data_IF_758168902271
#
_entry.id   IF_758168902271
#
_cell.length_a   1.000
_cell.length_b   1.000
_cell.length_c   1.000
_cell.angle_alpha   90.00
_cell.angle_beta   90.00
_cell.angle_gamma   90.00
#
_symmetry.space_group_name_H-M   'P 1'
#
loop_
_entity.id
_entity.type
_entity.pdbx_description
1 polymer ?
#
# COMPACT_ATOMS: atom_id res chain seq x y z
N UNK A 1 -3.76 -0.15 -33.77
CA UNK A 1 -3.25 0.07 -32.95
C UNK A 1 -2.75 -0.47 -32.20
N UNK A 2 -2.87 -0.78 -30.84
CA UNK A 2 -2.71 -1.73 -30.00
C UNK A 2 -1.74 -1.36 -28.78
N UNK A 3 -1.22 -0.25 -28.86
CA UNK A 3 0.22 -0.23 -28.38
C UNK A 3 0.27 0.12 -26.77
N UNK A 4 -1.31 0.48 -26.82
CA UNK A 4 -1.65 0.91 -25.15
C UNK A 4 -1.72 -0.39 -24.37
N UNK A 5 -2.64 -1.37 -25.29
CA UNK A 5 -2.73 -2.44 -24.47
C UNK A 5 -1.48 -3.05 -24.33
N UNK A 6 -0.56 -3.65 -25.55
CA UNK A 6 0.83 -3.56 -24.67
C UNK A 6 1.40 -3.97 -24.15
N UNK A 7 1.61 -1.91 -24.44
CA UNK A 7 2.33 -0.98 -23.07
C UNK A 7 1.88 -2.14 -21.53
N UNK A 8 0.31 -2.02 -21.26
CA UNK A 8 -0.23 -1.90 -20.53
C UNK A 8 0.26 -3.94 -19.86
N UNK A 9 0.21 -4.35 -20.62
CA UNK A 9 0.55 -6.16 -20.30
C UNK A 9 1.56 -5.67 -20.55
N UNK A 10 2.55 -5.18 -20.68
CA UNK A 10 4.62 -5.30 -20.04
C UNK A 10 4.94 -4.77 -18.87
N UNK A 11 3.75 -4.21 -18.50
CA UNK A 11 4.12 -3.18 -17.01
C UNK A 11 4.42 -4.29 -15.87
N UNK A 12 5.25 -3.97 -14.71
CA UNK A 12 5.48 -4.74 -13.99
C UNK A 12 4.91 -4.29 -12.45
N UNK A 13 4.70 -5.10 -11.75
CA UNK A 13 4.15 -5.12 -10.51
C UNK A 13 4.62 -3.66 -10.08
N UNK A 14 6.27 -3.53 -9.69
CA UNK A 14 7.49 -2.90 -9.79
C UNK A 14 7.49 -1.52 -9.72
N UNK A 15 7.07 -1.42 -11.19
CA UNK A 15 6.58 -0.09 -12.17
C UNK A 15 5.29 0.43 -11.27
N UNK A 16 4.22 -0.02 -10.81
CA UNK A 16 3.11 0.25 -10.06
C UNK A 16 3.38 0.91 -8.94
N UNK A 17 4.26 0.20 -8.15
CA UNK A 17 4.87 0.47 -6.69
C UNK A 17 5.40 1.75 -6.50
N UNK A 18 6.36 1.60 -7.90
CA UNK A 18 7.16 3.01 -7.94
C UNK A 18 6.06 4.07 -7.91
N UNK A 19 5.34 4.41 -8.82
CA UNK A 19 4.46 4.89 -9.40
C UNK A 19 3.76 5.51 -7.89
N UNK A 20 3.00 4.61 -7.46
CA UNK A 20 2.11 4.69 -6.27
C UNK A 20 3.24 5.37 -5.13
N UNK A 21 4.20 5.50 -4.89
CA UNK A 21 5.13 5.90 -3.81
C UNK A 21 5.47 7.18 -4.28
N UNK A 22 5.67 7.51 -5.95
CA UNK A 22 5.46 8.66 -6.35
C UNK A 22 4.45 9.54 -5.88
N UNK A 23 3.68 9.14 -6.01
CA UNK A 23 2.16 9.50 -5.61
C UNK A 23 1.73 9.90 -4.35
N UNK A 24 2.59 8.89 -3.58
CA UNK A 24 2.39 9.23 -1.72
C UNK A 24 3.31 10.73 -1.64
N UNK A 25 4.56 10.69 -1.96
CA UNK A 25 5.35 11.51 -2.04
C UNK A 25 4.57 13.29 -2.39
N UNK A 26 3.49 12.80 -3.07
CA UNK A 26 2.97 14.21 -3.62
C UNK A 26 2.17 14.41 -2.26
N UNK A 27 1.21 13.89 -2.03
CA UNK A 27 0.48 13.53 -1.39
C UNK A 27 -1.16 13.38 -1.97
N UNK A 28 -0.88 12.74 -3.20
CA UNK A 28 -1.96 12.34 -3.96
C UNK A 28 -2.38 10.97 -3.26
N UNK A 29 -2.84 10.99 -2.44
CA UNK A 29 -3.12 9.61 -1.92
C UNK A 29 -4.27 8.79 -2.55
N UNK A 30 -5.24 9.38 -3.54
CA UNK A 30 -5.64 8.47 -4.33
C UNK A 30 -5.59 8.00 -5.71
N UNK A 31 -4.86 8.72 -6.31
CA UNK A 31 -4.06 8.02 -7.28
C UNK A 31 -3.10 6.84 -6.62
N UNK A 32 -2.28 7.24 -5.08
CA UNK A 32 -1.11 6.72 -4.83
C UNK A 32 -1.93 5.30 -4.90
N UNK A 33 -3.30 5.14 -3.84
CA UNK A 33 -3.86 4.20 -3.78
C UNK A 33 -3.92 2.90 -5.10
N UNK A 34 -4.90 3.72 -6.20
CA UNK A 34 -4.67 3.17 -7.64
C UNK A 34 -3.57 2.38 -7.84
N UNK A 35 -2.53 2.99 -7.88
CA UNK A 35 -0.64 2.76 -8.32
C UNK A 35 -0.62 1.24 -7.51
N UNK A 36 -0.91 1.45 -6.21
CA UNK A 36 -0.33 0.60 -5.13
C UNK A 36 -1.13 -0.82 -5.18
N UNK A 37 -2.76 -0.69 -5.53
CA UNK A 37 -3.90 -2.04 -5.80
C UNK A 37 -3.16 -2.36 -7.03
N UNK A 38 -2.93 -1.68 -8.02
CA UNK A 38 -2.82 -2.66 -9.47
C UNK A 38 -1.29 -3.30 -9.18
N UNK A 39 -0.71 -2.62 -8.50
CA UNK A 39 0.66 -3.62 -8.10
C UNK A 39 0.16 -4.57 -7.59
N UNK A 40 -0.38 -4.26 -6.34
CA UNK A 40 -1.26 -5.55 -5.81
C UNK A 40 -1.56 -6.96 -6.28
N UNK A 41 -1.90 -6.21 -8.04
CA UNK A 41 -3.08 -7.17 -8.29
C UNK A 41 -1.93 -8.37 -9.35
N UNK A 42 -0.80 -8.03 -9.52
CA UNK A 42 0.25 -8.32 -9.68
C UNK A 42 0.93 -9.54 -8.97
N UNK A 43 1.30 -8.75 -7.57
CA UNK A 43 2.07 -9.79 -6.67
C UNK A 43 1.33 -8.99 -5.45
N UNK A 44 0.77 -10.21 -4.86
CA UNK A 44 -0.28 -9.74 -3.65
C UNK A 44 0.59 -9.58 -2.30
N UNK A 45 1.61 -10.05 -2.14
CA UNK A 45 2.56 -10.50 -0.67
C UNK A 45 3.31 -9.26 -0.23
N UNK A 46 3.06 -8.13 1.28
CA UNK A 46 4.01 -7.88 1.72
C UNK A 46 5.12 -8.50 1.85
N UNK A 47 6.55 -8.33 1.52
CA UNK A 47 7.32 -8.72 1.90
C UNK A 47 8.90 -7.25 2.27
N UNK A 48 10.09 -8.22 2.56
CA UNK A 48 11.31 -7.16 2.78
C UNK A 48 12.31 -7.37 2.03
N UNK A 49 11.85 -8.22 0.44
CA UNK A 49 12.78 -8.65 -0.35
C UNK A 49 12.32 -9.28 -1.61
N UNK A 50 11.38 -8.97 -2.21
CA UNK A 50 11.05 -9.01 -3.11
C UNK A 50 12.13 -8.99 -4.63
N UNK A 51 12.71 -9.69 -5.17
CA UNK A 51 12.54 -9.96 -6.52
C UNK A 51 12.14 -8.65 -8.09
N UNK A 52 12.60 -8.13 -8.17
CA UNK A 52 12.32 -7.51 -9.66
C UNK A 52 12.56 -7.85 -10.94
N UNK A 53 14.08 -8.09 -11.09
CA UNK A 53 15.17 -8.61 -12.13
C UNK A 53 16.06 -9.10 -11.89
N UNK A 54 16.62 -9.94 -12.56
CA UNK A 54 17.98 -10.30 -12.27
C UNK A 54 18.46 -10.36 -10.91
N UNK A 55 19.19 -9.74 -10.19
CA UNK A 55 19.72 -9.87 -8.54
C UNK A 55 19.13 -8.74 -8.21
N UNK A 56 18.31 -7.87 -8.85
CA UNK A 56 17.65 -6.61 -8.04
C UNK A 56 16.43 -7.07 -7.01
N UNK A 57 16.40 -6.60 -5.56
CA UNK A 57 15.22 -6.88 -5.04
C UNK A 57 14.30 -5.51 -4.49
N UNK A 58 13.57 -5.45 -3.97
CA UNK A 58 13.24 -4.09 -3.44
C UNK A 58 12.33 -4.74 -1.98
N UNK A 59 12.05 -4.19 -1.28
CA UNK A 59 11.21 -3.80 0.11
C UNK A 59 9.51 -2.96 -0.61
N UNK A 60 8.61 -4.70 -0.81
CA UNK A 60 7.30 -4.27 -1.25
C UNK A 60 6.83 -4.56 -0.05
N UNK A 61 5.79 -3.20 0.13
CA UNK A 61 5.17 -4.10 0.78
C UNK A 61 3.34 -2.67 0.50
N UNK A 62 2.57 -3.57 -0.47
CA UNK A 62 1.32 -3.25 -1.03
C UNK A 62 0.65 -2.59 -0.11
N UNK A 63 0.34 -4.05 0.69
CA UNK A 63 -0.38 -3.89 1.56
C UNK A 63 -0.17 -2.38 2.62
N UNK A 64 0.54 -2.73 3.01
CA UNK A 64 0.96 -1.67 4.07
C UNK A 64 1.27 -0.04 3.47
N UNK A 65 1.01 0.24 1.85
CA UNK A 65 0.84 1.18 0.99
C UNK A 65 -0.22 1.61 0.75
N UNK A 66 -1.19 0.37 0.60
CA UNK A 66 -2.65 0.68 0.76
C UNK A 66 -3.06 1.63 1.92
N UNK A 67 -2.60 0.73 2.72
CA UNK A 67 -3.50 0.89 3.97
C UNK A 67 -2.97 2.25 4.67
N UNK A 68 -1.80 2.62 4.71
CA UNK A 68 -1.19 4.60 4.90
C UNK A 68 -2.09 5.20 3.94
N UNK A 69 -2.24 4.63 2.38
CA UNK A 69 -3.49 5.91 1.30
C UNK A 69 -4.76 5.90 2.07
N UNK A 70 -5.34 4.28 2.77
CA UNK A 70 -6.33 4.35 3.32
C UNK A 70 -6.41 5.74 4.70
N UNK A 71 -5.50 5.33 5.08
CA UNK A 71 -5.43 6.07 6.17
C UNK A 71 -5.51 7.88 6.65
N UNK A 72 -5.01 8.15 5.24
CA UNK A 72 -4.82 9.67 4.87
C UNK A 72 -5.82 9.95 4.28
N UNK A 73 -6.84 9.22 3.46
CA UNK A 73 -7.99 9.46 2.85
C UNK A 73 -8.95 9.44 4.15
N UNK A 74 -9.00 8.91 5.38
CA UNK A 74 -9.85 8.90 6.55
C UNK A 74 -10.62 7.86 6.27
N UNK A 75 -10.11 6.67 5.71
CA UNK A 75 -10.93 5.32 5.08
C UNK A 75 -10.30 4.72 6.32
N UNK A 76 -10.57 4.88 7.59
CA UNK A 76 -10.15 3.87 8.90
C UNK A 76 -10.48 2.73 8.52
N UNK A 77 -11.56 2.04 8.25
CA UNK A 77 -11.79 0.71 8.64
C UNK A 77 -10.88 -0.30 7.37
N UNK A 78 -10.59 0.30 6.49
CA UNK A 78 -10.56 -0.08 5.31
C UNK A 78 -8.87 0.05 5.51
N UNK A 79 -8.04 1.13 5.91
CA UNK A 79 -6.82 1.01 6.90
C UNK A 79 -6.12 0.33 7.82
N UNK A 80 -7.25 -0.08 8.37
CA UNK A 80 -7.01 -1.07 9.70
C UNK A 80 -7.08 -2.88 8.89
N UNK A 81 -8.23 -2.82 7.69
CA UNK A 81 -7.69 -4.34 7.40
C UNK A 81 -6.52 -4.20 6.27
N UNK A 82 -6.04 -3.17 5.77
CA UNK A 82 -5.13 -3.56 5.19
C UNK A 82 -3.28 -3.50 5.46
N UNK A 83 -3.61 -2.63 6.75
CA UNK A 83 -2.50 -2.93 7.46
C UNK A 83 -2.29 -4.08 8.41
N UNK A 84 -3.43 -4.80 8.74
CA UNK A 84 -3.68 -5.98 9.20
C UNK A 84 -3.18 -7.18 8.62
N UNK A 85 -3.19 -7.10 7.11
CA UNK A 85 -3.10 -7.87 5.93
C UNK A 85 -1.66 -7.80 5.97
N UNK A 86 -1.19 -6.76 6.21
CA UNK A 86 0.70 -6.50 5.59
C UNK A 86 0.94 -7.33 6.84
N UNK A 87 0.66 -6.91 8.41
CA UNK A 87 1.60 -7.40 9.14
C UNK A 87 1.45 -8.99 9.65
N UNK A 88 -0.02 -9.70 8.71
CA UNK A 88 0.20 -11.34 8.55
C UNK A 88 1.01 -11.39 7.77
N UNK A 89 1.52 -10.84 6.61
CA UNK A 89 2.73 -11.37 5.63
C UNK A 89 4.04 -11.39 5.60
N UNK A 90 4.26 -9.60 6.60
CA UNK A 90 5.26 -9.38 7.01
C UNK A 90 5.67 -8.15 8.07
N UNK A 91 5.99 -8.28 9.33
CA UNK A 91 5.96 -7.44 9.92
C UNK A 91 7.14 -6.00 9.70
N UNK A 92 6.27 -4.98 10.46
CA UNK A 92 6.74 -3.65 9.76
C UNK A 92 7.04 -2.64 11.29
N UNK A 93 7.99 -1.94 11.55
CA UNK A 93 7.80 -1.24 12.27
C UNK A 93 6.19 0.21 11.60
N UNK A 94 6.44 0.64 10.35
CA UNK A 94 5.89 1.58 9.55
C UNK A 94 4.70 0.98 9.69
N UNK A 95 4.23 -0.62 9.78
CA UNK A 95 2.34 -0.72 9.45
C UNK A 95 2.21 -0.98 10.99
N UNK A 96 3.32 -0.93 12.10
CA UNK A 96 2.57 -1.40 13.40
C UNK A 96 2.23 0.51 13.56
N UNK A 97 3.33 1.05 13.23
CA UNK A 97 2.43 2.69 13.94
C UNK A 97 1.68 3.16 13.15
N UNK A 98 1.39 3.04 11.59
CA UNK A 98 0.00 2.92 11.10
C UNK A 98 -1.18 2.70 11.79
N UNK A 99 -1.17 0.95 11.81
CA UNK A 99 -2.04 0.72 12.59
C UNK A 99 -2.55 1.49 13.92
N UNK A 100 -1.72 1.40 14.49
CA UNK A 100 -2.00 2.28 16.03
C UNK A 100 -2.74 3.71 15.84
N UNK A 101 -2.45 4.08 14.88
CA UNK A 101 -2.85 5.63 14.47
C UNK A 101 -4.48 5.45 14.08
N UNK A 102 -4.61 4.26 13.48
CA UNK A 102 -5.85 3.44 12.71
C UNK A 102 -7.00 3.64 14.08
N UNK A 103 -6.05 2.66 15.52
CA UNK A 103 -6.83 2.65 16.13
C UNK A 103 -7.29 3.91 17.21
N UNK A 104 -6.60 4.43 17.32
CA UNK A 104 -6.91 5.33 17.90
C UNK A 104 -8.05 6.38 17.33
N UNK A 105 -7.87 6.61 15.96
CA UNK A 105 -8.71 6.68 15.06
C UNK A 105 -10.21 6.28 15.24
N UNK A 106 -10.00 5.16 15.39
CA UNK A 106 -11.29 4.42 15.85
C UNK A 106 -11.90 4.15 16.74
N UNK A 107 -10.85 4.78 17.96
CA UNK A 107 -11.33 4.36 19.50
C UNK A 107 -12.64 5.02 19.28
N UNK A 108 -13.51 4.62 20.27
CA UNK A 108 -15.35 6.14 20.33
C UNK A 108 -14.12 7.03 22.34
N UNK A 109 -14.93 7.71 21.51
CA UNK A 109 -14.52 8.79 22.63
C UNK A 109 -15.44 8.71 23.87
N UNK A 110 -14.53 8.99 25.04
CA UNK A 110 -15.28 8.65 26.25
C UNK A 110 -16.00 10.09 26.14
N UNK A 111 -17.37 9.70 26.53
CA UNK A 111 -18.32 11.21 27.35
C UNK A 111 -17.26 11.93 27.91
N UNK A 112 -17.95 13.05 28.30
CA UNK A 112 -17.59 14.25 29.05
C UNK A 112 -17.61 13.92 30.50
N UNK A 113 -17.17 13.56 31.80
CA UNK A 113 -17.74 13.53 33.18
C UNK A 113 -18.73 13.86 33.58
#
# INVERSE_FOLDING_TARGET
MQTSAATQARSKFYNYYTEGNEFMEEGDWERALEAYKASASLEWEDTKKKRIYGTRFIKYFPHRQIGIAYFQLKEYHKAKEELSLSLAYKESKEAKKFLQKVEEALAPKEPPP
#
